data_IF_598683581990
#
_entry.id   IF_598683581990
#
_cell.length_a   1.000
_cell.length_b   1.000
_cell.length_c   1.000
_cell.angle_alpha   90.00
_cell.angle_beta   90.00
_cell.angle_gamma   90.00
#
_symmetry.space_group_name_H-M   'P 1'
#
loop_
_entity.id
_entity.type
_entity.pdbx_description
1 polymer ?
#
# COMPACT_ATOMS: atom_id res chain seq x y z
N UNK A 1 20.76 4.33 -7.62
CA UNK A 1 19.90 3.49 -8.45
C UNK A 1 18.38 3.81 -8.01
N UNK A 2 17.71 3.62 -9.13
CA UNK A 2 15.89 4.33 -8.73
C UNK A 2 15.31 3.16 -7.90
N UNK A 3 15.12 3.62 -6.98
CA UNK A 3 13.76 3.00 -5.92
C UNK A 3 12.77 2.07 -6.57
N UNK A 4 12.61 0.85 -5.79
CA UNK A 4 11.84 0.17 -6.57
C UNK A 4 10.08 0.44 -6.40
N UNK A 5 9.06 -0.04 -7.14
CA UNK A 5 7.90 0.90 -7.31
C UNK A 5 7.48 0.44 -5.89
N UNK A 6 7.41 -0.36 -5.14
CA UNK A 6 6.94 -1.05 -3.92
C UNK A 6 7.49 0.75 -2.77
N UNK A 7 9.08 0.69 -2.94
CA UNK A 7 9.42 2.19 -2.59
C UNK A 7 8.83 3.23 -2.87
N UNK A 8 8.74 3.31 -4.09
CA UNK A 8 8.08 4.89 -4.52
C UNK A 8 6.70 4.81 -3.81
N UNK A 9 5.57 4.07 -4.03
CA UNK A 9 4.51 4.34 -3.35
C UNK A 9 4.30 4.60 -1.84
N UNK A 10 5.11 3.97 -0.86
CA UNK A 10 5.61 4.13 0.25
C UNK A 10 5.60 5.86 0.58
N UNK A 11 6.74 6.25 -0.15
CA UNK A 11 7.31 7.49 -0.22
C UNK A 11 5.84 8.49 -0.66
N UNK A 12 5.42 7.84 -1.82
CA UNK A 12 4.13 9.04 -1.81
C UNK A 12 2.91 9.16 -1.05
N UNK A 13 2.68 7.91 -0.31
CA UNK A 13 1.78 7.84 0.95
C UNK A 13 2.11 8.37 1.89
N UNK A 14 3.57 8.32 2.13
CA UNK A 14 4.13 9.18 3.46
C UNK A 14 4.09 10.40 3.26
N UNK A 15 4.37 10.97 2.00
CA UNK A 15 4.09 12.13 1.43
C UNK A 15 2.36 13.20 1.78
N UNK A 16 1.69 11.82 1.40
CA UNK A 16 0.57 12.64 1.37
C UNK A 16 -0.10 12.23 2.96
N UNK A 17 0.50 11.93 3.53
CA UNK A 17 0.01 11.72 5.05
C UNK A 17 -0.80 10.54 5.55
N UNK A 18 -0.57 9.20 4.28
CA UNK A 18 -1.55 8.25 4.30
C UNK A 18 -0.85 6.97 5.68
N UNK A 19 0.39 7.09 5.61
CA UNK A 19 1.20 6.87 6.95
C UNK A 19 0.99 6.95 8.27
N UNK A 20 0.38 8.18 7.89
CA UNK A 20 0.41 8.41 10.14
C UNK A 20 -0.10 7.89 10.56
N UNK A 21 0.44 6.97 11.86
CA UNK A 21 0.06 6.61 12.78
C UNK A 21 -0.09 5.35 12.97
N UNK A 22 0.96 4.84 11.40
CA UNK A 22 1.55 3.92 11.14
C UNK A 22 3.06 2.90 11.18
N UNK A 23 3.27 1.65 11.81
CA UNK A 23 4.83 1.39 11.43
C UNK A 23 4.75 1.24 10.09
N UNK A 24 6.38 1.45 9.18
CA UNK A 24 5.82 0.91 8.27
C UNK A 24 6.64 0.23 7.45
N UNK A 25 6.34 -0.82 7.17
CA UNK A 25 7.71 -2.08 6.93
C UNK A 25 7.51 -2.14 5.25
N UNK A 26 8.72 -3.04 5.17
CA UNK A 26 8.88 -3.55 3.25
C UNK A 26 8.55 -4.63 3.42
N UNK A 27 8.44 -5.63 2.11
CA UNK A 27 8.12 -6.66 1.60
C UNK A 27 7.68 -7.84 2.18
N UNK A 28 7.87 -7.82 4.03
CA UNK A 28 7.26 -9.04 4.96
C UNK A 28 6.89 -7.86 5.81
N UNK A 29 5.67 -8.61 6.79
CA UNK A 29 5.43 -8.23 7.65
C UNK A 29 6.51 -9.12 8.90
N UNK A 30 6.79 -7.98 9.73
CA UNK A 30 7.41 -8.26 11.27
C UNK A 30 6.52 -7.77 12.37
N UNK A 31 6.28 -9.05 13.05
CA UNK A 31 4.72 -9.11 14.40
C UNK A 31 6.44 -7.85 15.27
N UNK A 32 5.93 -6.61 15.69
CA UNK A 32 6.62 -6.16 16.86
C UNK A 32 6.60 -6.53 17.96
N UNK A 33 5.56 -7.39 18.64
CA UNK A 33 5.45 -8.16 19.77
C UNK A 33 4.55 -6.89 20.43
N UNK A 34 4.74 -5.60 19.55
CA UNK A 34 3.07 -4.59 20.31
C UNK A 34 2.02 -4.80 19.48
N UNK A 35 0.83 -5.48 19.97
CA UNK A 35 0.16 -5.43 19.25
C UNK A 35 -1.05 -3.82 19.01
N UNK A 36 -0.46 -3.12 19.86
CA UNK A 36 -1.45 -2.28 19.92
C UNK A 36 -0.82 -1.00 18.49
N UNK A 37 0.59 -1.64 17.93
CA UNK A 37 0.84 -0.72 16.99
C UNK A 37 0.25 -1.33 15.71
N UNK A 38 -0.05 -0.03 14.75
CA UNK A 38 -0.80 -0.39 13.59
C UNK A 38 0.36 -0.60 12.62
N UNK A 39 0.44 -1.25 11.78
CA UNK A 39 1.27 -1.59 10.74
C UNK A 39 1.08 -1.74 9.00
N UNK A 40 1.67 -0.82 8.23
CA UNK A 40 1.54 -0.88 7.01
C UNK A 40 2.69 -1.67 6.30
N UNK A 41 2.84 -2.99 5.61
CA UNK A 41 3.62 -3.22 4.44
C UNK A 41 3.50 -2.67 2.91
N UNK A 42 4.74 -2.59 2.46
CA UNK A 42 4.58 -2.40 1.04
C UNK A 42 5.52 -3.08 0.67
N UNK A 43 4.94 -4.19 -0.75
CA UNK A 43 5.93 -5.19 -1.54
C UNK A 43 5.61 -5.22 -2.95
N UNK A 44 6.01 -6.01 -3.70
CA UNK A 44 5.69 -5.95 -4.61
C UNK A 44 5.12 -7.02 -5.25
N UNK A 45 4.51 -7.49 -6.45
CA UNK A 45 2.92 -8.75 -6.53
C UNK A 45 3.20 -8.53 -7.87
N UNK A 46 4.10 -8.22 -8.92
CA UNK A 46 4.58 -8.72 -10.24
C UNK A 46 3.75 -7.97 -11.00
N UNK A 47 3.42 -7.73 -11.78
CA UNK A 47 3.16 -7.06 -12.91
C UNK A 47 2.94 -7.34 -14.19
N UNK A 48 3.29 -6.63 -15.26
CA UNK A 48 3.50 -7.13 -16.61
C UNK A 48 5.11 -6.84 -17.24
N UNK A 49 5.49 -7.42 -18.16
CA UNK A 49 6.68 -7.62 -18.74
C UNK A 49 7.43 -6.03 -18.78
N UNK A 50 8.65 -6.36 -18.31
CA UNK A 50 9.43 -5.12 -18.01
C UNK A 50 9.71 -4.22 -19.75
N UNK A 51 9.46 -3.32 -19.85
CA UNK A 51 9.99 -2.94 -21.29
C UNK A 51 10.85 -1.25 -20.94
N UNK A 52 11.59 -1.06 -21.72
CA UNK A 52 12.16 0.00 -21.43
C UNK A 52 11.69 1.19 -22.58
N UNK A 53 10.62 0.75 -23.93
CA UNK A 53 10.41 1.12 -24.48
C UNK A 53 8.82 1.93 -24.35
N UNK A 54 8.48 1.38 -23.89
CA UNK A 54 6.18 0.92 -23.68
C UNK A 54 6.13 1.38 -22.42
N UNK A 55 6.89 1.55 -21.33
CA UNK A 55 6.45 1.14 -20.08
C UNK A 55 6.02 0.13 -19.42
N UNK A 56 6.32 0.46 -18.31
CA UNK A 56 5.66 -1.58 -17.67
C UNK A 56 4.83 -1.00 -16.74
N UNK A 57 4.07 -2.37 -16.41
CA UNK A 57 2.66 -1.76 -15.22
C UNK A 57 3.42 -2.69 -14.01
N UNK A 58 3.37 -2.06 -12.88
CA UNK A 58 4.50 -2.84 -11.68
C UNK A 58 3.05 -2.62 -10.72
N UNK A 59 2.74 -4.13 -10.35
CA UNK A 59 1.48 -4.04 -9.14
C UNK A 59 2.26 -3.99 -7.72
N UNK A 60 1.80 -3.54 -6.86
CA UNK A 60 1.71 -3.38 -5.66
C UNK A 60 1.02 -3.57 -4.29
N UNK A 61 1.22 -4.38 -3.83
CA UNK A 61 0.22 -5.02 -2.21
C UNK A 61 0.92 -3.98 -1.28
N UNK A 62 -0.14 -3.54 -0.36
CA UNK A 62 0.10 -3.05 0.59
C UNK A 62 -0.88 -3.59 1.92
N UNK A 63 -0.19 -3.89 2.28
CA UNK A 63 -1.07 -5.02 3.81
C UNK A 63 -1.18 -3.89 4.57
N UNK A 64 -2.36 -3.43 5.26
CA UNK A 64 -3.00 -2.28 6.05
C UNK A 64 -3.14 -3.08 7.40
N UNK A 65 -2.45 -3.53 8.68
CA UNK A 65 -2.72 -4.40 9.87
C UNK A 65 -2.90 -3.36 11.10
N UNK A 66 -4.13 -3.31 11.47
CA UNK A 66 -4.69 -2.97 12.26
C UNK A 66 -4.14 -3.13 13.48
N UNK A 67 -4.02 -2.32 14.33
CA UNK A 67 -3.48 -2.40 16.02
C UNK A 67 -5.15 -3.23 16.42
N UNK A 68 -4.64 -4.33 17.66
CA UNK A 68 -5.10 -4.71 18.32
C UNK A 68 -6.92 -4.01 18.89
N UNK A 69 -8.06 -4.54 18.37
CA UNK A 69 -9.16 -3.71 18.72
C UNK A 69 -9.40 -2.77 18.40
N UNK A 70 -8.70 -1.65 17.31
CA UNK A 70 -8.89 -0.74 16.63
C UNK A 70 -9.47 -1.10 15.19
N UNK A 71 -10.37 -1.80 14.85
CA UNK A 71 -10.67 -2.19 13.59
C UNK A 71 -11.32 -0.76 12.53
N UNK A 72 -11.67 -0.31 13.22
CA UNK A 72 -12.72 1.38 12.75
C UNK A 72 -11.36 2.27 12.09
N UNK A 73 -10.17 2.22 12.96
CA UNK A 73 -8.71 2.65 12.61
C UNK A 73 -8.48 2.48 11.20
N UNK A 74 -8.29 1.02 11.36
CA UNK A 74 -7.86 0.34 10.21
C UNK A 74 -8.60 0.32 8.68
N UNK A 75 -10.17 0.16 8.96
CA UNK A 75 -10.96 0.36 7.96
C UNK A 75 -11.47 2.00 7.44
N UNK A 76 -10.93 2.91 8.26
CA UNK A 76 -10.42 4.25 7.58
C UNK A 76 -9.61 5.03 7.54
N UNK A 77 -8.65 4.14 7.66
CA UNK A 77 -7.10 4.37 6.89
C UNK A 77 -6.96 3.80 5.87
N UNK A 78 -7.66 2.62 5.02
CA UNK A 78 -7.98 2.33 4.03
C UNK A 78 -8.92 2.91 3.23
N UNK A 79 -9.85 3.34 4.06
CA UNK A 79 -11.12 4.30 3.22
C UNK A 79 -10.00 5.82 2.29
N UNK A 80 -9.14 6.40 3.20
CA UNK A 80 -8.63 7.17 3.01
C UNK A 80 -7.53 7.25 1.56
N UNK A 81 -7.17 5.94 2.12
CA UNK A 81 -5.68 5.34 0.47
C UNK A 81 -6.68 5.06 -0.31
N UNK A 82 -7.64 4.33 -0.44
CA UNK A 82 -8.38 4.27 -2.33
C UNK A 82 -8.85 5.32 -2.37
N UNK A 83 -9.09 6.25 -1.62
CA UNK A 83 -9.76 7.90 -2.22
C UNK A 83 -9.16 8.56 -2.36
N UNK A 84 -7.78 8.33 -1.53
CA UNK A 84 -6.57 9.44 -2.30
C UNK A 84 -6.30 9.07 -3.86
N UNK A 85 -5.76 7.97 -3.50
CA UNK A 85 -5.66 6.72 -5.20
C UNK A 85 -6.84 7.45 -6.35
N UNK A 86 -7.79 7.18 -5.91
CA UNK A 86 -9.41 7.35 -6.67
C UNK A 86 -8.70 9.15 -7.40
N UNK A 87 -8.75 9.89 -6.33
CA UNK A 87 -8.62 11.23 -6.47
C UNK A 87 -7.38 11.82 -7.31
N UNK A 88 -6.21 11.05 -6.92
CA UNK A 88 -4.79 11.65 -7.79
C UNK A 88 -4.02 10.54 -8.14
N UNK A 89 -4.64 10.17 -9.14
CA UNK A 89 -3.91 8.53 -10.09
C UNK A 89 -2.74 8.87 -10.63
N UNK A 90 -1.79 10.35 -10.46
CA UNK A 90 -1.01 11.07 -11.38
C UNK A 90 -0.41 11.78 -10.05
N UNK A 91 -0.20 11.90 -8.91
CA UNK A 91 0.08 12.84 -7.78
C UNK A 91 1.61 13.03 -8.05
N UNK A 92 2.63 11.35 -8.29
CA UNK A 92 3.57 11.63 -8.13
C UNK A 92 4.38 10.64 -8.99
N UNK A 93 5.74 11.37 -9.78
CA UNK A 93 5.79 11.19 -10.94
C UNK A 93 7.00 10.07 -10.91
N UNK A 94 7.76 9.77 -9.84
CA UNK A 94 8.19 8.58 -9.54
C UNK A 94 7.42 7.29 -9.61
N UNK A 95 5.95 7.50 -9.11
CA UNK A 95 5.00 6.07 -9.53
C UNK A 95 4.31 6.31 -10.92
N UNK A 96 4.04 7.54 -11.39
CA UNK A 96 3.48 7.40 -12.75
C UNK A 96 2.31 7.19 -12.33
N UNK A 97 1.68 6.70 -13.43
CA UNK A 97 -0.09 6.29 -13.45
C UNK A 97 -0.73 5.46 -11.90
N UNK A 98 -1.16 5.53 -11.13
CA UNK A 98 -1.56 4.65 -10.06
C UNK A 98 -2.85 4.29 -10.01
N UNK A 99 -3.45 3.07 -9.92
CA UNK A 99 -5.02 2.97 -9.70
C UNK A 99 -5.06 1.87 -8.86
N UNK A 100 -6.56 1.33 -8.14
CA UNK A 100 -6.60 0.85 -7.20
C UNK A 100 -7.41 -0.76 -8.06
N UNK A 101 -6.83 -1.83 -7.80
CA UNK A 101 -7.12 -2.74 -8.21
C UNK A 101 -8.56 -3.82 -7.31
N UNK A 102 -9.46 -3.31 -7.88
CA UNK A 102 -10.81 -3.85 -6.94
C UNK A 102 -11.17 -2.45 -6.11
N UNK A 103 -12.13 -3.05 -5.10
CA UNK A 103 -12.46 -2.28 -4.36
C UNK A 103 -12.08 -2.35 -3.19
N UNK A 104 -12.43 -1.68 -1.85
CA UNK A 104 -11.74 -2.52 -0.44
C UNK A 104 -12.07 -3.89 -0.35
N UNK A 105 -11.12 -4.64 -0.08
CA UNK A 105 -11.34 -5.75 0.37
C UNK A 105 -11.88 -5.97 1.60
N UNK A 106 -12.66 -7.64 1.28
CA UNK A 106 -12.77 -8.00 2.53
C UNK A 106 -11.37 -8.63 3.74
N UNK A 107 -11.79 -7.98 4.75
CA UNK A 107 -10.55 -8.00 5.76
C UNK A 107 -10.50 -9.16 6.33
N UNK A 108 -9.67 -10.27 7.02
CA UNK A 108 -8.84 -11.16 7.51
C UNK A 108 -8.60 -10.86 9.19
N UNK A 109 -8.73 -11.94 9.83
CA UNK A 109 -8.74 -11.80 10.96
C UNK A 109 -7.42 -12.63 11.59
N UNK A 110 -6.57 -11.96 12.24
CA UNK A 110 -5.44 -12.76 12.66
C UNK A 110 -5.62 -13.23 13.75
N UNK A 111 -4.50 -14.18 14.05
CA UNK A 111 -5.09 -15.72 15.57
C UNK A 111 -5.10 -14.22 17.13
N UNK A 112 -4.63 -13.28 16.73
CA UNK A 112 -4.52 -12.71 17.44
C UNK A 112 -5.71 -11.07 18.01
N UNK A 113 -6.20 -11.42 16.93
CA UNK A 113 -7.29 -10.34 16.83
C UNK A 113 -7.63 -9.20 16.03
N UNK A 114 -6.01 -9.47 15.26
CA UNK A 114 -5.62 -7.91 14.19
C UNK A 114 -6.37 -7.77 13.18
N UNK A 115 -6.82 -7.23 12.47
CA UNK A 115 -7.80 -6.87 11.17
C UNK A 115 -6.56 -6.66 9.97
N UNK A 116 -6.68 -7.30 9.29
CA UNK A 116 -5.77 -7.50 8.01
C UNK A 116 -6.87 -6.29 6.70
N UNK A 117 -6.26 -5.65 6.36
CA UNK A 117 -6.99 -5.51 4.86
C UNK A 117 -5.76 -5.61 3.46
N UNK A 118 -5.97 -5.57 2.47
CA UNK A 118 -4.64 -6.36 1.71
C UNK A 118 -5.58 -5.72 0.19
N UNK A 119 -4.59 -4.13 0.25
CA UNK A 119 -5.07 -3.16 -1.08
C UNK A 119 -3.83 -3.65 -2.10
N UNK A 120 -4.33 -3.65 -3.47
CA UNK A 120 -3.49 -3.58 -4.72
C UNK A 120 -3.61 -2.78 -5.48
N UNK A 121 -2.62 -2.60 -6.13
CA UNK A 121 -2.27 -0.80 -6.57
C UNK A 121 -1.99 -1.29 -7.72
N UNK A 122 -1.94 -1.11 -9.28
CA UNK A 122 -1.38 -1.25 -10.99
C UNK A 122 -0.42 0.30 -10.76
N UNK A 123 0.97 0.55 -10.92
CA UNK A 123 1.53 1.69 -11.72
C UNK A 123 1.58 1.06 -12.72
N UNK A 124 1.37 2.34 -13.30
CA UNK A 124 2.76 2.01 -14.96
C UNK A 124 2.75 3.60 -15.10
N UNK A 125 4.26 2.92 -15.29
CA UNK A 125 5.36 3.96 -15.04
C UNK A 125 6.39 3.28 -16.76
N UNK A 126 6.39 4.75 -17.25
CA UNK A 126 7.16 4.46 -18.51
C UNK A 126 8.44 5.72 -18.37
N UNK A 127 9.54 5.36 -19.56
CA UNK A 127 10.55 6.84 -19.54
C UNK A 127 10.04 7.63 -20.51
#
# INVERSE_FOLDING_TARGET
>A
MTPMMHERVRNMFGDAGLTTGFTVQQLMYNDPDDQSKAIMVFRPNGGSNIRTDLGSEYHVLVDVVGAKDKRKDALNAVQRIVDYVQANPMADECVGYIQNMGAIPAPVLTEEGRIVFRLQFACTFGD
#
